data_IF_382208405814
#
_entry.id   IF_382208405814
#
_cell.length_a   1.000
_cell.length_b   1.000
_cell.length_c   1.000
_cell.angle_alpha   90.00
_cell.angle_beta   90.00
_cell.angle_gamma   90.00
#
_symmetry.space_group_name_H-M   'P 1'
#
loop_
_entity.id
_entity.type
_entity.pdbx_description
1 polymer ?
#
# COMPACT_ATOMS: atom_id res chain seq x y z
N UNK A 1 -2.51 15.64 -7.60
CA UNK A 1 -1.72 14.91 -7.90
C UNK A 1 -1.31 14.08 -6.30
N UNK A 2 -1.57 14.68 -5.38
CA UNK A 2 -1.54 13.63 -3.74
C UNK A 2 -2.71 12.84 -3.54
N UNK A 3 -2.85 12.02 -4.52
CA UNK A 3 -4.33 11.05 -4.20
C UNK A 3 -3.34 9.65 -4.70
N UNK A 4 -2.64 10.35 -5.84
CA UNK A 4 -2.24 9.11 -6.31
C UNK A 4 -0.93 8.35 -5.83
N UNK A 5 -0.16 9.00 -4.94
CA UNK A 5 0.99 8.56 -4.39
C UNK A 5 0.53 7.58 -2.70
N UNK A 6 -0.27 7.88 -2.64
CA UNK A 6 -1.02 6.86 -2.13
C UNK A 6 -1.45 5.29 -1.86
N UNK A 7 -1.15 4.87 -3.64
CA UNK A 7 -1.65 3.41 -3.97
C UNK A 7 -0.48 3.40 -3.95
N UNK A 8 0.62 3.72 -4.21
CA UNK A 8 2.15 3.34 -4.93
C UNK A 8 2.90 2.30 -3.84
N UNK A 9 3.36 2.81 -2.51
CA UNK A 9 3.69 1.98 -1.76
C UNK A 9 3.44 0.69 -1.03
N UNK A 10 1.71 0.39 -1.81
CA UNK A 10 1.24 -0.88 -0.82
C UNK A 10 1.56 -2.27 -2.14
N UNK A 11 2.22 -1.45 -3.23
CA UNK A 11 2.26 -3.21 -3.73
C UNK A 11 3.75 -3.63 -3.57
N UNK A 12 4.83 -3.37 -2.96
CA UNK A 12 6.12 -3.96 -2.83
C UNK A 12 5.75 -5.02 -1.46
N UNK A 13 4.87 -5.34 -0.99
CA UNK A 13 4.95 -6.51 0.50
C UNK A 13 4.48 -7.59 0.05
N UNK A 14 4.15 -7.24 -1.18
CA UNK A 14 3.18 -8.92 -1.89
C UNK A 14 4.37 -10.11 -2.10
N UNK A 15 5.57 -9.84 -2.13
CA UNK A 15 6.36 -11.51 -2.62
C UNK A 15 7.21 -12.11 -1.93
N UNK A 16 6.98 -11.76 -0.50
CA UNK A 16 7.49 -12.63 -0.01
C UNK A 16 7.16 -13.72 1.23
N UNK A 17 5.52 -13.57 0.83
CA UNK A 17 4.52 -14.27 1.92
C UNK A 17 3.91 -15.80 0.79
N UNK A 18 4.31 -15.57 -0.37
CA UNK A 18 4.08 -17.06 -1.09
C UNK A 18 4.74 -17.93 -1.39
N UNK A 19 5.84 -17.83 -0.62
CA UNK A 19 7.10 -18.80 -0.71
C UNK A 19 6.22 -20.28 -0.06
N UNK A 20 5.68 -20.15 1.03
CA UNK A 20 5.48 -21.23 2.66
C UNK A 20 4.30 -21.70 2.06
N UNK A 21 3.20 -21.65 1.70
CA UNK A 21 1.73 -22.08 1.37
C UNK A 21 1.83 -23.31 0.82
N UNK A 22 2.74 -23.47 0.02
CA UNK A 22 2.40 -24.76 -1.41
C UNK A 22 2.35 -26.35 -0.79
N UNK A 23 2.03 -26.63 0.66
CA UNK A 23 2.03 -27.94 1.00
C UNK A 23 0.56 -28.30 1.87
N UNK A 24 -0.19 -28.53 1.33
CA UNK A 24 -1.56 -29.83 1.52
C UNK A 24 -2.67 -29.80 1.14
N UNK A 25 -3.24 -31.29 0.29
CA UNK A 25 -4.01 -30.99 -0.04
C UNK A 25 -5.15 -32.02 0.77
N UNK A 26 -6.89 -32.35 0.86
CA UNK A 26 -7.85 -31.73 -0.35
C UNK A 26 -9.01 -32.25 0.45
N UNK A 27 -10.48 -31.46 0.54
CA UNK A 27 -11.49 -31.56 0.41
C UNK A 27 -11.72 -31.17 1.82
N UNK A 28 -12.87 -30.60 2.14
CA UNK A 28 -14.35 -30.62 2.55
C UNK A 28 -14.86 -29.47 3.08
N UNK A 29 -15.77 -28.55 2.30
CA UNK A 29 -16.77 -27.90 2.33
C UNK A 29 -17.09 -26.84 3.25
N UNK A 30 -16.29 -26.08 3.30
CA UNK A 30 -16.31 -24.62 3.56
C UNK A 30 -16.32 -24.08 2.99
N UNK A 31 -16.05 -24.41 1.66
CA UNK A 31 -14.43 -23.81 0.12
C UNK A 31 -15.29 -22.35 -0.03
N UNK A 32 -14.95 -21.84 -0.34
CA UNK A 32 -14.45 -20.67 -1.08
C UNK A 32 -15.53 -18.95 -0.09
N UNK A 33 -15.87 -19.04 0.46
CA UNK A 33 -16.11 -17.62 0.96
C UNK A 33 -15.00 -16.36 1.81
N UNK A 34 -13.66 -17.09 1.22
CA UNK A 34 -12.50 -16.41 2.30
C UNK A 34 -11.15 -16.54 1.33
N UNK A 35 -11.19 -17.04 0.11
CA UNK A 35 -10.01 -16.97 -0.85
C UNK A 35 -9.68 -16.04 -1.48
N UNK A 36 -10.22 -14.59 -2.45
CA UNK A 36 -9.51 -14.06 -3.33
C UNK A 36 -10.68 -13.13 -3.02
N UNK A 37 -9.42 -11.86 -1.58
CA UNK A 37 -8.69 -10.99 -2.53
C UNK A 37 -8.65 -10.80 -3.76
N UNK A 38 -9.83 -10.14 -4.35
CA UNK A 38 -9.34 -9.22 -5.45
C UNK A 38 -8.68 -8.79 -4.24
N UNK A 39 -7.05 -8.57 -4.52
CA UNK A 39 -6.24 -8.20 -3.54
C UNK A 39 -6.45 -6.76 -2.52
N UNK A 40 -7.08 -5.96 -2.39
CA UNK A 40 -6.80 -4.43 -2.44
C UNK A 40 -7.52 -3.81 -1.10
N UNK A 41 -8.48 -4.42 -0.40
CA UNK A 41 -9.37 -3.99 0.47
C UNK A 41 -9.12 -4.16 2.05
N UNK A 42 -8.29 -5.40 2.18
CA UNK A 42 -8.18 -5.54 3.74
C UNK A 42 -6.40 -6.04 3.69
N UNK A 43 -5.62 -5.08 3.49
CA UNK A 43 -3.96 -5.31 3.54
C UNK A 43 -4.09 -3.23 4.66
N UNK A 44 -4.69 -2.97 5.15
CA UNK A 44 -4.44 -1.58 6.12
C UNK A 44 -5.74 -0.71 6.32
N UNK A 45 -5.86 -1.90 7.60
CA UNK A 45 -7.07 -1.43 8.66
C UNK A 45 -5.95 -1.56 10.03
N UNK A 46 -5.08 -2.09 10.06
CA UNK A 46 -3.81 -1.94 10.91
C UNK A 46 -3.02 -2.11 11.01
N UNK A 47 -2.00 -0.91 10.20
CA UNK A 47 -1.24 -0.24 11.17
C UNK A 47 -1.08 1.01 10.95
N UNK A 48 -1.55 1.52 12.45
CA UNK A 48 -1.13 2.82 12.91
C UNK A 48 -2.64 3.90 12.73
N UNK A 49 -2.64 4.49 14.02
CA UNK A 49 -3.82 5.45 13.34
C UNK A 49 -2.94 6.53 12.09
N UNK A 50 -3.75 7.47 11.85
CA UNK A 50 -3.26 8.25 10.18
C UNK A 50 -1.81 8.68 10.33
N UNK A 51 -1.13 8.02 9.45
CA UNK A 51 0.18 8.87 8.86
C UNK A 51 -0.21 9.42 7.88
N UNK A 52 -0.77 10.98 7.61
CA UNK A 52 -0.92 11.34 6.28
C UNK A 52 0.41 11.64 5.63
N UNK A 53 0.53 10.68 4.00
CA UNK A 53 1.31 10.56 3.49
C UNK A 53 0.76 11.70 2.15
N UNK A 54 0.99 13.02 3.19
CA UNK A 54 0.65 14.09 2.61
C UNK A 54 2.61 15.23 2.99
N UNK A 55 3.17 15.05 2.21
CA UNK A 55 4.78 15.91 2.35
C UNK A 55 5.97 15.54 1.32
N UNK A 56 4.98 15.14 0.45
CA UNK A 56 6.90 15.12 -0.83
C UNK A 56 6.69 16.58 -1.76
N UNK A 57 7.02 17.09 -0.52
CA UNK A 57 7.58 18.72 -0.83
C UNK A 57 9.01 18.84 0.20
N UNK A 58 9.63 18.65 -0.30
CA UNK A 58 11.08 18.48 0.32
C UNK A 58 11.49 20.72 0.06
N UNK A 59 11.08 21.06 0.69
CA UNK A 59 11.38 22.06 1.77
C UNK A 59 12.59 21.89 2.51
N UNK A 60 14.13 22.02 2.11
CA UNK A 60 15.07 22.16 2.76
C UNK A 60 15.07 23.22 3.65
N UNK A 61 14.56 23.07 4.85
CA UNK A 61 14.63 24.04 5.76
C UNK A 61 15.20 23.17 7.31
N UNK A 62 16.72 23.46 6.63
CA UNK A 62 18.09 22.92 8.06
C UNK A 62 17.03 24.20 9.45
N UNK A 63 16.15 23.65 10.10
CA UNK A 63 15.91 24.50 11.35
C UNK A 63 16.48 23.64 12.46
N UNK A 64 17.12 24.24 13.37
CA UNK A 64 17.41 23.29 14.55
C UNK A 64 16.32 22.32 15.42
N UNK A 65 17.08 20.70 15.36
CA UNK A 65 15.81 20.31 16.07
C UNK A 65 15.22 21.26 17.39
N UNK A 66 14.04 21.58 17.19
CA UNK A 66 13.37 21.87 18.13
C UNK A 66 11.89 20.91 18.65
N UNK A 67 12.33 20.50 19.79
CA UNK A 67 10.86 19.61 20.25
C UNK A 67 9.98 20.25 20.09
N UNK A 68 9.09 19.19 19.76
CA UNK A 68 6.99 19.71 19.56
C UNK A 68 6.84 20.74 21.45
N UNK A 69 6.38 21.65 21.27
CA UNK A 69 6.02 22.27 22.48
C UNK A 69 5.13 21.92 23.36
N UNK A 70 4.31 20.74 22.60
CA UNK A 70 2.73 19.99 23.14
C UNK A 70 3.61 19.05 23.73
N UNK A 71 4.08 17.94 22.66
CA UNK A 71 4.06 16.44 22.91
C UNK A 71 5.63 16.59 23.46
N UNK A 72 6.67 17.46 23.63
CA UNK A 72 7.76 17.39 23.95
C UNK A 72 8.90 16.22 23.45
N UNK A 73 9.92 16.44 23.71
CA UNK A 73 10.88 15.27 23.39
C UNK A 73 10.29 14.06 23.33
N UNK A 74 11.05 12.84 22.28
CA UNK A 74 10.88 11.54 22.06
C UNK A 74 11.44 10.80 22.87
N UNK A 75 12.62 11.94 23.55
CA UNK A 75 12.88 10.89 24.76
C UNK A 75 12.74 10.66 26.08
N UNK A 76 11.32 11.64 26.51
CA UNK A 76 10.45 11.31 27.23
C UNK A 76 9.26 9.91 27.00
N UNK A 77 9.56 9.30 25.94
CA UNK A 77 8.70 8.41 25.47
C UNK A 77 9.34 6.78 25.52
N UNK A 78 8.82 5.86 26.12
CA UNK A 78 9.32 4.68 26.21
C UNK A 78 8.87 3.91 24.50
N UNK A 79 9.19 4.16 24.01
CA UNK A 79 8.69 3.89 22.41
C UNK A 79 9.27 2.18 22.28
N UNK A 80 10.40 2.32 22.69
CA UNK A 80 11.19 0.79 22.68
C UNK A 80 10.71 -0.09 22.89
N UNK A 81 9.73 0.08 24.29
CA UNK A 81 9.31 -1.03 25.48
C UNK A 81 7.40 -0.88 25.18
N UNK A 82 6.90 -0.28 23.93
CA UNK A 82 5.82 -0.23 23.25
C UNK A 82 4.94 -1.34 23.11
N UNK A 83 3.80 -1.46 23.75
CA UNK A 83 2.61 -2.24 22.84
C UNK A 83 1.45 -1.89 23.23
N UNK A 84 0.69 -2.46 22.19
CA UNK A 84 -0.54 -1.75 21.71
C UNK A 84 -1.69 -2.40 22.68
N UNK A 85 -1.64 -2.95 23.40
CA UNK A 85 -2.31 -3.01 24.25
C UNK A 85 -2.00 -1.97 25.63
N UNK A 86 -1.07 -1.11 25.79
CA UNK A 86 -0.74 0.01 27.00
C UNK A 86 -1.49 0.84 27.07
N UNK A 87 -2.11 0.87 28.34
CA UNK A 87 -2.91 2.20 28.71
C UNK A 87 -4.56 1.69 28.45
N UNK A 88 -4.55 0.76 27.74
CA UNK A 88 -5.38 0.07 27.51
C UNK A 88 -6.19 -0.71 28.30
N UNK A 89 -7.54 -0.60 29.07
CA UNK A 89 -8.53 -2.09 29.45
C UNK A 89 -8.55 -2.62 28.77
N UNK A 90 -8.89 -4.11 29.18
CA UNK A 90 -9.36 -5.62 28.74
C UNK A 90 -10.22 -5.50 27.73
N UNK A 91 -11.36 -4.44 28.16
CA UNK A 91 -12.35 -4.45 27.16
C UNK A 91 -12.01 -3.43 25.93
N UNK A 92 -10.96 -2.68 26.00
CA UNK A 92 -10.45 -1.76 24.57
C UNK A 92 -11.03 -0.03 24.62
N UNK A 93 -10.99 0.21 26.31
CA UNK A 93 -11.67 1.81 26.56
C UNK A 93 -10.31 1.80 27.11
N UNK A 94 -9.41 3.30 27.41
CA UNK A 94 -8.75 4.32 27.35
C UNK A 94 -8.51 4.14 28.96
N UNK A 95 -7.67 3.88 29.61
CA UNK A 95 -6.84 3.33 31.31
C UNK A 95 -7.77 4.20 31.83
N UNK A 96 -8.70 4.96 32.82
CA UNK A 96 -8.72 5.75 33.58
C UNK A 96 -9.76 6.78 32.85
N UNK A 97 -10.31 6.71 31.69
CA UNK A 97 -10.66 7.90 30.98
C UNK A 97 -12.13 7.68 30.73
N UNK A 98 -13.09 8.43 31.20
CA UNK A 98 -14.31 8.47 31.04
C UNK A 98 -14.24 9.76 29.92
N UNK A 99 -14.21 9.08 28.18
CA UNK A 99 -13.88 10.48 26.97
C UNK A 99 -15.66 11.22 27.56
N UNK A 100 -16.24 11.04 27.98
CA UNK A 100 -17.20 12.24 28.18
C UNK A 100 -17.21 13.11 28.91
N UNK A 101 -16.09 13.35 30.21
CA UNK A 101 -15.89 14.23 31.18
C UNK A 101 -14.92 14.84 29.77
N UNK A 102 -14.04 14.67 28.81
CA UNK A 102 -13.24 15.11 28.10
C UNK A 102 -13.91 16.02 26.18
N UNK A 103 -14.86 15.33 26.10
CA UNK A 103 -15.98 15.32 24.50
C UNK A 103 -17.01 15.75 24.78
N UNK A 104 -17.15 17.15 24.23
CA UNK A 104 -18.89 17.04 24.09
C UNK A 104 -19.19 16.98 22.73
N UNK A 105 -20.47 16.18 22.22
CA UNK A 105 -20.26 15.33 21.23
C UNK A 105 -21.17 16.29 20.80
N UNK A 106 -21.94 16.51 19.42
CA UNK A 106 -23.15 17.46 18.90
C UNK A 106 -24.18 17.01 19.49
N UNK A 107 -25.09 17.69 19.11
CA UNK A 107 -26.65 16.69 19.68
C UNK A 107 -27.13 15.69 18.91
N UNK A 108 -27.16 15.95 17.57
CA UNK A 108 -27.68 14.83 16.34
C UNK A 108 -26.43 13.44 15.98
N UNK A 109 -25.77 13.56 17.04
CA UNK A 109 -24.58 12.65 16.77
C UNK A 109 -25.07 10.69 16.46
N UNK A 110 -26.24 10.74 17.04
CA UNK A 110 -26.93 9.45 17.06
C UNK A 110 -27.88 8.99 15.37
N UNK A 111 -27.66 10.67 14.88
CA UNK A 111 -28.63 10.62 13.76
C UNK A 111 -27.96 11.28 12.60
N UNK A 112 -26.69 11.25 12.33
CA UNK A 112 -26.11 12.57 11.64
C UNK A 112 -26.73 12.46 10.36
N UNK A 113 -27.21 13.87 9.84
CA UNK A 113 -27.78 14.39 8.06
C UNK A 113 -26.96 14.47 7.64
N UNK A 114 -26.74 13.60 6.50
CA UNK A 114 -26.12 14.00 5.21
C UNK A 114 -26.63 14.39 4.16
N UNK A 115 -25.86 14.64 3.64
CA UNK A 115 -26.43 14.93 1.86
C UNK A 115 -26.30 13.55 1.04
N UNK A 116 -27.06 13.13 0.08
CA UNK A 116 -26.73 12.01 -0.04
C UNK A 116 -26.12 12.04 -1.31
N UNK A 117 -25.88 13.55 -2.31
CA UNK A 117 -25.11 14.06 -2.98
C UNK A 117 -23.91 13.92 -2.84
N UNK A 118 -23.40 14.22 -1.01
CA UNK A 118 -22.40 14.33 -0.72
C UNK A 118 -21.74 12.93 -0.77
N UNK A 119 -22.06 12.02 -0.86
CA UNK A 119 -22.00 10.33 -0.38
C UNK A 119 -21.91 9.65 -1.53
N UNK A 120 -23.13 10.18 -2.88
CA UNK A 120 -23.30 9.45 -4.46
C UNK A 120 -21.60 9.12 -4.82
N UNK A 121 -21.10 8.10 -5.09
CA UNK A 121 -19.85 7.89 -5.82
C UNK A 121 -20.59 8.49 -7.23
N UNK A 122 -19.54 9.12 -7.63
CA UNK A 122 -19.39 9.59 -9.34
C UNK A 122 -18.85 8.43 -10.09
N UNK A 123 -19.65 8.66 -11.62
CA UNK A 123 -19.32 7.92 -12.31
C UNK A 123 -17.91 7.20 -12.86
N UNK A 124 -17.02 8.50 -12.73
CA UNK A 124 -16.17 8.98 -12.89
C UNK A 124 -14.80 7.93 -11.88
N UNK A 125 -15.67 7.92 -10.60
CA UNK A 125 -14.20 7.15 -9.70
C UNK A 125 -14.49 5.36 -9.88
N UNK A 126 -15.87 5.02 -10.02
CA UNK A 126 -16.10 3.95 -10.66
C UNK A 126 -15.35 3.42 -11.75
N UNK A 127 -15.25 3.98 -12.69
CA UNK A 127 -14.49 4.37 -14.22
C UNK A 127 -13.21 3.84 -13.90
N UNK A 128 -12.93 5.44 -12.63
CA UNK A 128 -11.45 5.18 -12.72
C UNK A 128 -11.03 3.46 -12.09
N UNK A 129 -11.51 2.53 -10.75
CA UNK A 129 -11.48 1.90 -10.60
C UNK A 129 -11.37 0.48 -11.75
N UNK A 130 -12.16 0.58 -12.58
CA UNK A 130 -12.05 -0.21 -14.17
C UNK A 130 -10.89 0.07 -14.74
N UNK A 131 -10.35 1.09 -14.72
CA UNK A 131 -9.24 1.50 -15.42
C UNK A 131 -7.72 0.88 -14.65
N UNK A 132 -8.07 0.83 -13.72
CA UNK A 132 -7.23 0.33 -12.60
C UNK A 132 -7.12 -0.97 -12.77
N UNK A 133 -8.09 -1.71 -12.51
CA UNK A 133 -8.47 -3.03 -12.48
C UNK A 133 -7.83 -3.63 -13.96
N UNK A 134 -8.33 -3.15 -15.12
CA UNK A 134 -7.97 -3.56 -16.96
C UNK A 134 -6.43 -3.46 -16.59
N UNK A 135 -5.84 -2.29 -16.08
CA UNK A 135 -4.80 -2.08 -16.68
C UNK A 135 -3.86 -3.30 -15.35
N UNK A 136 -3.94 -3.55 -14.53
CA UNK A 136 -3.46 -4.39 -13.55
C UNK A 136 -3.58 -6.11 -14.33
N UNK A 137 -5.02 -6.23 -15.95
CA UNK A 137 -4.95 -7.18 -16.04
C UNK A 137 -4.46 -7.58 -17.45
N UNK A 138 -3.49 -6.16 -17.94
CA UNK A 138 -2.95 -6.41 -19.14
C UNK A 138 -2.84 -7.78 -19.59
N UNK A 139 -3.12 -7.99 -21.30
CA UNK A 139 -2.65 -9.86 -21.48
C UNK A 139 -1.77 -9.54 -22.59
N UNK A 140 -0.89 -10.60 -22.91
CA UNK A 140 0.30 -10.54 -24.28
C UNK A 140 -0.52 -11.01 -24.79
N UNK A 141 -0.78 -10.03 -26.06
CA UNK A 141 -1.48 -10.89 -27.38
C UNK A 141 -0.65 -11.02 -28.71
N UNK A 142 -0.30 -12.22 -28.91
CA UNK A 142 1.20 -12.63 -30.12
C UNK A 142 0.69 -12.03 -31.04
N UNK A 143 1.63 -11.23 -31.59
CA UNK A 143 1.71 -10.60 -33.16
C UNK A 143 2.40 -11.42 -34.18
N UNK A 144 1.93 -11.78 -35.22
CA UNK A 144 2.13 -12.96 -36.53
C UNK A 144 2.02 -12.20 -37.77
N UNK A 145 3.28 -12.35 -38.44
CA UNK A 145 3.05 -11.68 -39.99
C UNK A 145 3.39 -10.45 -40.36
N UNK A 146 4.24 -9.84 -39.29
CA UNK A 146 4.56 -8.36 -39.21
C UNK A 146 6.02 -8.11 -38.81
N UNK A 147 6.90 -7.87 -39.08
CA UNK A 147 8.75 -7.35 -38.28
C UNK A 147 7.90 -6.79 -37.26
N UNK A 148 9.33 -6.69 -36.23
CA UNK A 148 8.91 -6.09 -34.80
C UNK A 148 8.64 -4.58 -34.95
N UNK A 149 7.99 -4.24 -34.17
CA UNK A 149 7.85 -2.16 -34.10
C UNK A 149 7.80 -2.15 -32.22
N UNK A 150 8.47 -0.66 -32.71
CA UNK A 150 8.81 -0.26 -31.38
C UNK A 150 7.38 -0.12 -30.44
N UNK A 151 7.30 -0.80 -29.06
CA UNK A 151 6.11 -1.26 -28.84
C UNK A 151 5.95 -2.49 -28.62
N UNK A 152 6.57 -3.50 -29.28
CA UNK A 152 6.07 -4.92 -29.25
C UNK A 152 6.71 -5.59 -27.69
N UNK A 153 6.40 -5.87 -27.32
CA UNK A 153 7.16 -7.15 -26.64
C UNK A 153 7.73 -8.28 -27.44
N UNK A 154 8.98 -8.08 -27.39
CA UNK A 154 10.01 -8.95 -27.98
C UNK A 154 10.92 -10.28 -27.15
N UNK A 155 10.03 -11.40 -27.40
CA UNK A 155 11.07 -12.80 -26.33
C UNK A 155 11.89 -13.11 -27.52
N UNK A 156 13.00 -12.40 -26.69
CA UNK A 156 14.65 -12.80 -27.58
C UNK A 156 15.26 -13.85 -26.39
N UNK A 157 16.34 -14.57 -27.32
CA UNK A 157 17.87 -15.17 -27.00
C UNK A 157 18.78 -14.12 -27.19
N UNK A 158 19.46 -14.19 -26.38
CA UNK A 158 20.95 -12.85 -26.32
C UNK A 158 22.03 -13.81 -26.20
N UNK A 159 23.51 -13.39 -26.52
CA UNK A 159 24.73 -13.83 -26.18
C UNK A 159 25.38 -12.66 -26.09
N UNK A 160 26.02 -11.96 -25.35
CA UNK A 160 26.67 -10.59 -25.30
C UNK A 160 28.28 -11.15 -25.62
N UNK A 161 28.81 -10.44 -26.18
CA UNK A 161 30.69 -10.16 -26.17
C UNK A 161 31.40 -9.26 -26.14
N UNK A 162 32.77 -8.90 -25.76
CA UNK A 162 33.21 -7.76 -25.64
C UNK A 162 34.72 -8.21 -25.67
N UNK A 163 35.19 -8.30 -27.04
CA UNK A 163 36.54 -7.99 -27.77
C UNK A 163 36.40 -9.70 -28.14
N UNK A 164 35.17 -10.07 -28.62
CA UNK A 164 35.12 -11.69 -28.54
C UNK A 164 34.75 -12.93 -27.35
N UNK A 165 35.22 -11.97 -26.25
CA UNK A 165 34.97 -13.15 -25.05
C UNK A 165 33.30 -12.85 -24.78
N UNK A 166 32.75 -13.91 -24.16
CA UNK A 166 31.26 -13.91 -23.45
C UNK A 166 31.65 -13.20 -21.67
N UNK A 167 30.80 -12.27 -21.09
CA UNK A 167 30.61 -11.47 -20.64
C UNK A 167 29.73 -12.11 -19.30
N UNK A 168 29.80 -12.08 -17.79
CA UNK A 168 28.76 -12.80 -17.50
C UNK A 168 27.31 -11.42 -17.42
N UNK A 169 25.85 -12.06 -17.28
CA UNK A 169 25.22 -11.03 -17.42
C UNK A 169 24.91 -10.70 -18.90
N UNK A 170 25.36 -10.85 -19.68
CA UNK A 170 25.94 -11.06 -21.30
C UNK A 170 24.98 -11.81 -22.19
N UNK A 171 23.97 -12.64 -21.30
CA UNK A 171 23.30 -14.04 -21.87
C UNK A 171 22.45 -14.36 -20.95
N UNK A 172 21.25 -14.35 -22.21
CA UNK A 172 19.54 -14.74 -21.41
C UNK A 172 18.85 -15.16 -22.77
N UNK A 173 17.97 -16.25 -22.26
CA UNK A 173 17.16 -17.21 -22.54
C UNK A 173 15.74 -16.35 -22.68
N UNK A 174 14.61 -16.97 -23.54
CA UNK A 174 13.15 -16.55 -22.98
C UNK A 174 13.15 -15.23 -22.50
N UNK A 175 13.98 -14.23 -22.65
CA UNK A 175 13.72 -12.32 -22.63
C UNK A 175 12.39 -11.84 -23.23
N UNK A 176 11.58 -11.60 -21.88
CA UNK A 176 10.50 -10.70 -22.66
C UNK A 176 11.37 -9.09 -22.57
N UNK A 177 11.48 -8.59 -23.81
CA UNK A 177 12.17 -6.99 -23.96
C UNK A 177 10.59 -6.50 -24.48
N UNK A 178 10.40 -5.27 -24.04
CA UNK A 178 9.71 -4.16 -24.70
C UNK A 178 10.23 -3.33 -25.53
N UNK A 179 10.26 -3.17 -26.73
CA UNK A 179 11.25 -2.26 -27.46
C UNK A 179 10.72 -0.88 -27.49
N UNK A 180 11.54 -0.20 -27.03
CA UNK A 180 11.68 1.31 -26.85
C UNK A 180 11.36 1.45 -25.53
N UNK A 181 11.37 0.14 -24.49
CA UNK A 181 11.14 1.01 -23.13
C UNK A 181 12.64 1.43 -22.52
N UNK A 182 13.44 1.54 -23.08
CA UNK A 182 15.26 2.40 -23.06
C UNK A 182 15.05 1.22 -21.24
N UNK A 183 15.15 0.06 -21.45
CA UNK A 183 15.45 -1.01 -20.51
C UNK A 183 17.26 -1.56 -20.63
N UNK A 184 17.20 -1.48 -21.66
CA UNK A 184 18.31 -2.00 -22.05
C UNK A 184 19.08 -1.08 -22.56
N UNK A 185 21.01 -1.23 -23.02
CA UNK A 185 21.35 -0.39 -23.48
C UNK A 185 21.61 0.50 -25.06
N UNK A 186 21.47 1.53 -25.09
CA UNK A 186 20.76 2.63 -26.01
C UNK A 186 21.34 2.09 -27.38
N UNK A 187 20.47 1.99 -27.93
CA UNK A 187 20.60 1.23 -29.71
C UNK A 187 20.42 -0.26 -29.79
N UNK A 188 20.16 -0.96 -28.08
CA UNK A 188 20.09 -2.39 -28.68
C UNK A 188 18.55 -2.73 -29.01
N UNK A 189 17.62 -2.24 -28.55
CA UNK A 189 16.39 -2.53 -28.35
C UNK A 189 16.09 -1.52 -30.32
N UNK A 190 16.66 -0.42 -30.46
CA UNK A 190 15.99 -0.15 -32.39
C UNK A 190 17.12 -0.84 -32.92
N UNK A 191 17.47 -1.69 -33.00
CA UNK A 191 18.25 -2.64 -33.75
C UNK A 191 17.37 -4.02 -33.70
N UNK A 192 16.72 -4.50 -33.17
CA UNK A 192 15.20 -5.24 -33.25
C UNK A 192 14.29 -5.24 -33.81
N UNK A 193 14.13 -4.19 -34.32
CA UNK A 193 12.85 -3.40 -34.87
C UNK A 193 12.88 -3.74 -36.32
N UNK A 194 12.13 -4.35 -37.25
CA UNK A 194 12.42 -4.96 -38.70
C UNK A 194 12.96 -6.08 -38.58
N UNK A 195 13.22 -6.99 -37.50
CA UNK A 195 13.34 -8.14 -37.92
C UNK A 195 12.03 -9.01 -37.83
N UNK A 196 12.24 -9.98 -38.15
CA UNK A 196 11.31 -11.34 -38.06
C UNK A 196 11.44 -11.91 -37.35
N UNK A 197 9.98 -12.97 -36.57
CA UNK A 197 10.00 -14.09 -35.83
C UNK A 197 10.97 -15.06 -36.38
N UNK A 198 12.07 -15.41 -35.42
CA UNK A 198 13.29 -16.85 -36.12
C UNK A 198 14.33 -16.16 -36.90
N UNK A 199 14.50 -14.77 -36.75
CA UNK A 199 15.39 -14.23 -36.98
C UNK A 199 16.61 -14.23 -36.23
N UNK A 200 17.90 -14.56 -36.38
CA UNK A 200 18.99 -14.48 -36.09
C UNK A 200 20.50 -13.63 -36.42
N UNK A 201 20.14 -12.60 -35.56
CA UNK A 201 20.98 -11.41 -35.98
C UNK A 201 22.04 -10.89 -34.72
N UNK A 202 23.42 -9.88 -35.44
CA UNK A 202 24.23 -9.85 -34.44
C UNK A 202 23.55 -7.83 -34.61
N UNK A 203 23.33 -7.59 -32.81
CA UNK A 203 23.36 -6.36 -32.60
C UNK A 203 24.52 -5.69 -31.67
N UNK A 204 25.31 -4.66 -32.54
CA UNK A 204 26.15 -3.81 -31.70
C UNK A 204 26.26 -2.75 -31.45
N UNK A 205 26.34 -2.51 -29.95
CA UNK A 205 25.86 -1.67 -29.02
C UNK A 205 27.70 -0.82 -28.22
N UNK A 206 27.59 0.61 -27.58
CA UNK A 206 28.89 1.01 -27.07
C UNK A 206 27.94 0.99 -25.57
N UNK A 207 28.46 0.28 -24.68
CA UNK A 207 28.17 0.64 -23.02
C UNK A 207 28.44 1.99 -23.17
N UNK A 208 27.56 2.51 -22.17
CA UNK A 208 28.32 4.29 -21.37
C UNK A 208 29.27 3.80 -20.67
N UNK A 209 29.97 5.25 -20.84
CA UNK A 209 31.46 5.17 -19.81
C UNK A 209 31.26 5.24 -18.44
N UNK A 210 29.85 5.19 -17.59
CA UNK A 210 30.15 4.80 -16.12
C UNK A 210 29.34 3.64 -16.25
N UNK A 211 28.80 2.68 -16.75
CA UNK A 211 28.79 0.86 -16.75
C UNK A 211 29.98 0.74 -16.38
N UNK A 212 29.40 -0.47 -14.85
CA UNK A 212 30.29 -1.25 -14.34
C UNK A 212 30.71 -2.44 -15.16
N UNK A 213 32.33 -2.95 -14.34
CA UNK A 213 32.83 -4.05 -14.82
C UNK A 213 32.72 -5.63 -14.73
N UNK A 214 32.53 -6.34 -15.47
CA UNK A 214 31.92 -7.42 -14.92
C UNK A 214 32.80 -9.07 -14.95
N UNK A 215 32.50 -9.77 -15.43
CA UNK A 215 33.49 -11.16 -15.28
C UNK A 215 33.05 -12.16 -16.47
N UNK A 216 34.30 -12.34 -17.30
CA UNK A 216 34.19 -13.88 -18.05
C UNK A 216 34.05 -15.10 -16.99
N UNK A 217 33.43 -16.03 -17.74
CA UNK A 217 33.04 -17.72 -17.09
C UNK A 217 34.59 -17.98 -15.82
N UNK A 218 35.85 -17.40 -16.47
CA UNK A 218 36.89 -17.99 -15.40
C UNK A 218 37.13 -16.79 -14.31
N UNK A 219 36.03 -15.76 -13.96
CA UNK A 219 36.52 -14.64 -12.96
C UNK A 219 37.33 -13.48 -13.27
N UNK A 220 37.75 -13.82 -14.64
CA UNK A 220 38.58 -12.19 -14.86
C UNK A 220 37.44 -11.19 -15.23
N UNK A 221 38.16 -10.02 -14.67
CA UNK A 221 37.21 -8.84 -15.09
C UNK A 221 37.25 -8.34 -16.41
N UNK A 222 36.05 -8.28 -16.90
CA UNK A 222 36.06 -7.76 -18.34
C UNK A 222 35.48 -6.07 -18.59
N UNK A 223 36.26 -4.96 -18.56
CA UNK A 223 35.70 -3.65 -18.80
C UNK A 223 34.46 -3.56 -19.78
N UNK A 224 33.58 -3.09 -19.52
CA UNK A 224 32.62 -3.19 -20.57
C UNK A 224 32.41 -1.11 -20.68
N UNK A 225 32.56 -0.50 -19.52
CA UNK A 225 32.64 0.91 -19.88
C UNK A 225 32.83 1.46 -21.16
N UNK A 226 32.57 2.22 -21.70
CA UNK A 226 33.03 2.73 -23.06
C UNK A 226 33.48 1.41 -24.41
N UNK A 227 33.66 0.14 -23.85
CA UNK A 227 33.53 -0.72 -25.09
C UNK A 227 32.30 -0.76 -25.85
N UNK A 228 32.53 -1.30 -26.93
CA UNK A 228 31.53 -1.56 -28.36
C UNK A 228 31.60 -3.79 -27.79
N UNK A 229 30.24 -3.81 -27.59
CA UNK A 229 29.99 -5.01 -27.67
C UNK A 229 29.18 -5.69 -28.47
N UNK A 230 28.79 -7.01 -29.15
CA UNK A 230 28.30 -7.63 -30.00
C UNK A 230 27.61 -9.12 -29.67
N UNK A 231 26.09 -8.39 -29.49
CA UNK A 231 25.34 -9.64 -28.88
C UNK A 231 24.58 -10.48 -30.23
N UNK A 232 24.84 -11.32 -30.50
CA UNK A 232 23.45 -12.41 -31.08
C UNK A 232 22.44 -12.43 -30.32
N UNK A 233 21.46 -12.06 -31.25
CA UNK A 233 20.18 -12.40 -30.75
C UNK A 233 19.50 -13.02 -31.87
N UNK A 234 18.44 -13.72 -31.00
CA UNK A 234 17.34 -14.46 -31.68
C UNK A 234 16.30 -14.20 -31.40
N UNK A 235 15.02 -13.42 -32.31
CA UNK A 235 13.83 -13.40 -32.11
C UNK A 235 12.65 -14.06 -32.08
N UNK A 236 12.45 -14.76 -31.12
CA UNK A 236 11.54 -16.42 -30.69
C UNK A 236 10.21 -15.77 -30.93
N UNK A 237 9.32 -14.55 -30.26
CA UNK A 237 8.02 -14.19 -30.53
C UNK A 237 8.21 -12.80 -30.35
N UNK A 238 6.70 -12.18 -30.70
CA UNK A 238 6.15 -11.27 -30.70
C UNK A 238 4.88 -10.60 -30.01
N UNK A 239 4.65 -10.06 -28.98
CA UNK A 239 3.23 -9.71 -28.49
C UNK A 239 3.05 -8.03 -28.40
N UNK A 240 1.93 -7.78 -28.27
CA UNK A 240 1.82 -6.50 -27.80
C UNK A 240 0.57 -6.77 -26.41
N UNK A 241 1.20 -5.54 -25.82
CA UNK A 241 0.31 -5.71 -24.53
C UNK A 241 -0.70 -4.93 -24.39
N UNK A 242 -2.17 -5.32 -24.41
CA UNK A 242 -3.33 -4.96 -24.61
C UNK A 242 -3.85 -4.60 -23.44
N UNK A 243 -5.33 -3.79 -23.33
CA UNK A 243 -5.89 -4.29 -22.08
C UNK A 243 -7.25 -5.14 -22.62
N UNK A 244 -7.42 -6.07 -21.57
CA UNK A 244 -8.66 -6.69 -21.96
C UNK A 244 -10.11 -6.08 -21.60
N UNK A 245 -11.10 -6.28 -22.55
CA UNK A 245 -12.11 -5.51 -22.50
C UNK A 245 -12.90 -6.28 -21.78
N UNK A 246 -13.50 -5.04 -20.65
CA UNK A 246 -14.55 -5.61 -19.78
C UNK A 246 -15.85 -5.89 -20.34
N UNK A 247 -15.86 -7.37 -19.68
CA UNK A 247 -17.32 -8.15 -20.40
C UNK A 247 -17.77 -8.90 -19.48
N UNK A 248 -18.72 -9.52 -19.38
CA UNK A 248 -19.45 -10.51 -18.90
C UNK A 248 -18.53 -11.77 -18.69
N UNK A 249 -18.30 -12.21 -19.81
CA UNK A 249 -16.95 -13.09 -20.11
C UNK A 249 -16.16 -13.04 -19.47
N UNK A 250 -15.38 -11.83 -19.68
CA UNK A 250 -14.01 -11.40 -18.66
C UNK A 250 -14.26 -11.64 -17.22
N UNK A 251 -15.33 -11.15 -16.60
CA UNK A 251 -15.71 -11.03 -15.29
C UNK A 251 -16.45 -12.41 -14.66
N UNK A 252 -16.78 -13.23 -15.41
CA UNK A 252 -16.67 -14.99 -15.19
C UNK A 252 -15.42 -15.38 -14.90
N UNK A 253 -14.29 -15.10 -15.92
CA UNK A 253 -13.46 -15.89 -16.01
C UNK A 253 -12.23 -15.34 -14.64
N UNK A 254 -12.39 -14.45 -14.47
CA UNK A 254 -11.17 -13.59 -13.31
C UNK A 254 -11.86 -14.00 -12.10
N UNK A 255 -13.46 -13.56 -11.64
CA UNK A 255 -14.27 -13.18 -10.53
C UNK A 255 -15.30 -14.25 -10.20
N UNK A 256 -15.45 -15.36 -11.29
CA UNK A 256 -16.81 -16.16 -11.13
C UNK A 256 -16.46 -17.60 -10.24
N UNK A 257 -15.63 -17.66 -10.13
CA UNK A 257 -14.96 -18.87 -9.07
C UNK A 257 -15.15 -18.23 -7.54
N UNK A 258 -13.94 -16.68 -7.45
CA UNK A 258 -13.48 -16.34 -6.65
C UNK A 258 -13.77 -15.76 -5.71
N UNK A 259 -14.77 -14.62 -6.58
CA UNK A 259 -15.72 -13.55 -5.54
C UNK A 259 -17.46 -13.68 -6.01
N UNK A 260 -17.77 -14.83 -7.15
CA UNK A 260 -18.93 -14.93 -7.17
C UNK A 260 -19.56 -14.07 -7.83
N UNK A 261 -19.07 -13.29 -8.56
CA UNK A 261 -19.07 -12.09 -9.50
C UNK A 261 -19.06 -12.70 -11.21
N UNK A 262 -20.42 -12.36 -11.62
CA UNK A 262 -20.47 -13.21 -13.30
C UNK A 262 -20.81 -12.00 -13.88
N UNK A 263 -20.56 -10.75 -14.12
CA UNK A 263 -21.34 -9.38 -14.84
C UNK A 263 -20.65 -8.56 -14.44
N UNK A 264 -20.28 -7.01 -15.53
CA UNK A 264 -19.71 -6.32 -15.96
C UNK A 264 -20.83 -5.15 -14.38
N UNK A 265 -22.50 -5.78 -14.38
CA UNK A 265 -23.12 -4.81 -14.06
C UNK A 265 -22.59 -5.15 -12.35
N UNK A 266 -22.13 -6.72 -11.99
CA UNK A 266 -22.12 -6.94 -10.59
C UNK A 266 -20.77 -6.44 -9.95
N UNK A 267 -19.71 -6.14 -11.19
CA UNK A 267 -18.10 -5.21 -10.68
C UNK A 267 -18.80 -3.80 -10.30
N UNK A 268 -19.71 -3.32 -11.66
CA UNK A 268 -20.11 -1.63 -10.99
C UNK A 268 -21.09 -1.65 -9.74
N UNK A 269 -22.15 -2.32 -9.45
CA UNK A 269 -22.10 -2.53 -7.95
C UNK A 269 -21.34 -3.02 -6.82
N UNK A 270 -20.17 -3.65 -7.20
CA UNK A 270 -19.50 -3.43 -6.23
C UNK A 270 -18.63 -2.94 -5.81
N UNK A 271 -17.94 -1.64 -6.59
CA UNK A 271 -17.64 -0.73 -6.76
C UNK A 271 -18.48 0.10 -5.81
N UNK A 272 -19.46 0.67 -6.62
CA UNK A 272 -20.39 1.40 -5.79
C UNK A 272 -20.78 1.24 -4.55
N UNK A 273 -21.27 0.14 -4.50
CA UNK A 273 -21.18 -0.05 -2.47
C UNK A 273 -19.86 0.08 -2.19
N UNK A 274 -18.81 -0.05 -2.51
CA UNK A 274 -17.16 0.01 -1.36
C UNK A 274 -16.98 1.02 -1.77
N UNK A 275 -17.17 2.16 -2.57
CA UNK A 275 -17.33 3.56 -2.68
C UNK A 275 -18.05 4.43 -1.43
N UNK A 276 -19.65 4.27 -1.94
CA UNK A 276 -20.24 4.63 -1.04
C UNK A 276 -20.30 4.35 0.69
N UNK A 277 -19.58 2.87 0.84
CA UNK A 277 -19.88 2.74 2.16
C UNK A 277 -18.64 3.46 2.63
N UNK A 278 -17.39 3.83 1.44
CA UNK A 278 -16.44 4.20 2.11
C UNK A 278 -16.64 5.94 2.43
N UNK A 279 -17.59 7.06 1.73
CA UNK A 279 -17.62 8.22 1.41
C UNK A 279 -18.57 8.01 3.06
N UNK A 280 -19.32 6.93 3.15
CA UNK A 280 -20.29 7.46 4.44
C UNK A 280 -19.56 7.58 5.43
N UNK A 281 -19.11 6.39 5.58
CA UNK A 281 -17.78 6.04 6.91
C UNK A 281 -16.89 7.38 7.41
N UNK A 282 -16.50 8.24 5.71
CA UNK A 282 -15.72 9.41 5.99
C UNK A 282 -16.84 9.93 6.42
N UNK A 283 -17.63 10.35 5.66
CA UNK A 283 -18.70 11.83 5.84
C UNK A 283 -19.37 11.60 7.69
N UNK A 284 -19.54 10.87 8.08
CA UNK A 284 -19.76 10.37 9.33
C UNK A 284 -18.13 10.78 10.39
N UNK A 285 -17.30 10.02 10.34
CA UNK A 285 -15.46 10.48 11.01
C UNK A 285 -15.99 12.47 11.03
N UNK A 286 -15.40 12.51 9.54
CA UNK A 286 -15.72 14.30 9.13
C UNK A 286 -16.39 15.17 10.45
N UNK A 287 -17.65 14.37 10.14
CA UNK A 287 -18.75 15.08 11.02
C UNK A 287 -18.78 15.15 12.11
N UNK A 288 -18.32 13.77 12.68
CA UNK A 288 -18.27 14.22 14.48
C UNK A 288 -16.80 14.81 14.56
N UNK A 289 -15.99 15.08 14.22
CA UNK A 289 -14.30 15.37 14.28
C UNK A 289 -15.17 16.91 13.91
N UNK A 290 -15.45 17.55 12.95
CA UNK A 290 -15.80 18.83 13.04
C UNK A 290 -16.57 19.60 14.04
N UNK A 291 -17.61 18.84 14.50
CA UNK A 291 -18.60 19.17 15.48
C UNK A 291 -18.53 18.99 16.70
N UNK A 292 -17.97 18.04 17.38
CA UNK A 292 -17.27 17.80 18.39
C UNK A 292 -16.61 18.66 18.93
N UNK A 293 -16.68 18.92 20.46
CA UNK A 293 -15.79 19.54 21.32
C UNK A 293 -14.63 19.09 21.88
N UNK A 294 -13.54 19.21 22.04
CA UNK A 294 -12.79 18.66 22.90
C UNK A 294 -11.83 19.47 23.87
N UNK A 295 -11.94 19.12 25.31
CA UNK A 295 -11.62 20.39 26.18
C UNK A 295 -10.23 20.22 26.71
N UNK A 296 -9.45 18.86 26.50
CA UNK A 296 -7.99 18.47 26.45
C UNK A 296 -7.97 16.81 26.37
N UNK A 297 -6.84 16.25 25.50
CA UNK A 297 -6.16 15.04 25.48
C UNK A 297 -6.14 14.27 26.93
N UNK A 298 -6.25 13.10 26.73
CA UNK A 298 -5.69 12.69 28.40
C UNK A 298 -4.40 11.70 27.97
N UNK A 299 -3.17 11.87 29.13
CA UNK A 299 -1.98 12.02 28.99
C UNK A 299 -1.74 10.27 28.34
N UNK A 300 -2.98 9.62 28.72
CA UNK A 300 -2.40 8.05 28.06
C UNK A 300 -2.92 7.85 26.81
N UNK A 301 -4.06 8.49 25.83
CA UNK A 301 -3.93 8.99 24.91
C UNK A 301 -2.73 9.43 24.03
N UNK A 302 -2.12 10.30 24.31
CA UNK A 302 -1.40 11.05 24.17
C UNK A 302 0.10 9.90 23.86
N UNK A 303 0.18 9.82 25.01
CA UNK A 303 1.21 8.72 25.34
C UNK A 303 1.37 7.80 24.83
N UNK A 304 0.22 6.99 24.03
CA UNK A 304 -0.04 5.99 23.08
C UNK A 304 0.36 6.33 21.54
N UNK A 305 -0.30 7.48 21.35
CA UNK A 305 -0.13 8.06 19.94
C UNK A 305 1.41 8.08 19.82
N UNK A 306 1.62 8.91 20.57
CA UNK A 306 3.26 9.37 20.03
C UNK A 306 4.55 7.83 20.68
N UNK A 307 4.07 7.35 21.55
CA UNK A 307 5.29 6.15 21.22
C UNK A 307 4.23 4.78 20.29
N UNK A 308 3.63 4.52 19.41
CA UNK A 308 2.75 4.37 18.39
C UNK A 308 3.48 4.42 17.49
N UNK A 309 3.89 5.68 17.16
CA UNK A 309 4.25 6.29 15.71
C UNK A 309 5.90 5.77 15.98
N UNK A 310 6.37 6.41 17.18
CA UNK A 310 8.05 6.34 17.05
C UNK A 310 8.41 4.93 17.40
N UNK A 311 7.51 4.01 17.79
CA UNK A 311 7.82 2.44 17.82
C UNK A 311 7.62 1.77 16.15
N UNK A 312 7.02 2.20 15.53
CA UNK A 312 6.68 1.68 14.17
C UNK A 312 7.93 2.06 13.49
N UNK A 313 8.51 3.53 13.54
CA UNK A 313 9.57 3.59 12.89
C UNK A 313 10.55 2.60 13.55
N UNK A 314 11.08 2.82 14.81
CA UNK A 314 11.79 1.89 15.62
C UNK A 314 12.18 0.47 15.21
N UNK A 315 10.90 0.00 14.72
CA UNK A 315 11.06 -1.43 14.25
C UNK A 315 11.51 -1.64 13.14
N UNK A 316 10.99 -0.98 12.12
CA UNK A 316 11.68 -0.73 10.89
C UNK A 316 13.22 -0.28 11.00
N UNK A 317 13.63 1.04 11.66
CA UNK A 317 15.90 0.84 12.14
C UNK A 317 15.95 -0.30 12.09
N UNK A 318 15.74 -1.20 13.40
CA UNK A 318 15.95 -2.43 13.58
C UNK A 318 15.89 -3.46 12.69
N UNK A 319 14.91 -3.39 12.11
CA UNK A 319 14.85 -4.42 10.32
C UNK A 319 15.93 -4.07 9.70
N UNK A 320 15.88 -2.63 9.34
CA UNK A 320 17.04 -2.91 8.54
C UNK A 320 18.57 -2.40 8.85
N UNK A 321 18.91 -2.76 10.12
CA UNK A 321 19.81 -2.89 10.69
C UNK A 321 20.71 -1.48 11.25
N UNK A 322 19.68 -0.56 11.31
CA UNK A 322 19.92 0.88 12.11
C UNK A 322 20.51 0.48 13.69
N UNK A 323 21.49 1.06 14.20
CA UNK A 323 21.46 1.22 15.40
C UNK A 323 20.61 2.15 16.36
N UNK A 324 20.16 3.29 15.94
CA UNK A 324 19.20 4.76 16.44
C UNK A 324 18.25 4.51 15.68
N UNK A 325 17.14 5.26 16.36
CA UNK A 325 16.24 5.65 15.49
C UNK A 325 16.31 6.85 14.13
N UNK A 326 17.30 7.68 14.85
CA UNK A 326 17.58 8.66 14.24
C UNK A 326 18.13 8.70 12.82
N UNK A 327 19.26 7.56 12.99
CA UNK A 327 19.89 7.20 12.10
C UNK A 327 18.98 6.62 10.62
N UNK A 328 17.89 6.20 10.91
CA UNK A 328 17.10 5.46 10.03
C UNK A 328 16.26 6.36 9.83
N UNK A 329 15.98 7.37 10.06
CA UNK A 329 14.96 8.90 9.90
C UNK A 329 15.69 9.50 8.85
N UNK A 330 17.08 10.12 9.41
CA UNK A 330 17.91 11.17 8.65
C UNK A 330 18.17 10.02 7.02
N UNK A 331 18.39 8.56 7.24
CA UNK A 331 18.61 8.19 5.88
C UNK A 331 17.63 7.79 5.02
N UNK A 332 16.76 7.26 5.52
CA UNK A 332 15.28 7.36 4.65
C UNK A 332 13.95 8.03 4.83
N UNK A 333 13.92 8.83 5.70
CA UNK A 333 12.67 9.72 6.12
C UNK A 333 12.80 11.23 5.85
N UNK A 334 14.15 11.65 5.73
CA UNK A 334 14.74 12.92 5.73
C UNK A 334 14.34 13.84 6.98
N UNK A 335 13.93 13.28 8.34
CA UNK A 335 14.43 13.90 9.27
C UNK A 335 15.49 13.77 10.36
N UNK A 336 16.23 14.54 10.55
CA UNK A 336 17.25 14.85 11.41
C UNK A 336 17.41 14.17 12.34
N UNK A 337 16.30 13.67 13.55
CA UNK A 337 15.77 13.55 14.77
C UNK A 337 14.38 13.16 14.99
N UNK A 338 14.08 11.97 15.75
CA UNK A 338 12.45 11.91 16.00
C UNK A 338 12.31 13.07 17.04
N UNK A 339 12.33 13.69 17.33
CA UNK A 339 12.26 15.37 17.86
C UNK A 339 11.42 15.95 16.63
N UNK A 340 11.90 15.62 14.97
CA UNK A 340 11.52 16.48 13.93
C UNK A 340 10.29 15.81 13.48
N UNK A 341 10.64 14.69 13.36
CA UNK A 341 9.69 13.80 13.19
C UNK A 341 8.25 14.13 14.11
N UNK A 342 8.57 14.04 15.68
CA UNK A 342 7.02 14.66 16.23
C UNK A 342 6.56 16.02 15.85
N UNK A 343 7.32 16.63 15.60
CA UNK A 343 7.45 18.32 15.75
C UNK A 343 6.61 18.42 14.10
N UNK A 344 6.80 17.73 12.90
CA UNK A 344 6.44 17.75 11.71
C UNK A 344 4.75 17.29 11.67
N UNK A 345 4.70 16.04 12.66
CA UNK A 345 3.66 15.13 13.03
C UNK A 345 2.41 15.48 14.09
N UNK A 346 3.08 16.84 14.82
CA UNK A 346 1.95 16.94 16.21
C UNK A 346 0.48 17.50 16.12
N UNK A 347 0.23 17.33 14.42
CA UNK A 347 -1.20 17.95 14.18
C UNK A 347 -1.92 16.54 14.23
N UNK A 348 -0.96 15.90 13.39
CA UNK A 348 -1.66 14.72 13.02
C UNK A 348 -1.97 13.56 14.66
N UNK A 349 -0.93 13.63 15.11
CA UNK A 349 -0.79 13.18 16.54
C UNK A 349 -2.38 13.78 17.39
N UNK A 350 -2.40 14.65 17.23
CA UNK A 350 -3.66 15.03 18.34
C UNK A 350 -4.85 15.22 17.52
N UNK A 351 -4.99 14.58 16.50
CA UNK A 351 -6.41 14.84 15.47
C UNK A 351 -6.55 13.26 15.75
N UNK A 352 -5.58 12.04 15.62
CA UNK A 352 -5.18 11.00 16.11
C UNK A 352 -5.96 10.90 17.82
N UNK A 353 -5.50 11.45 18.50
CA UNK A 353 -5.94 11.18 20.08
C UNK A 353 -7.64 12.01 19.95
N UNK A 354 -7.70 13.04 19.41
CA UNK A 354 -8.85 13.52 19.23
C UNK A 354 -10.39 12.57 18.64
N UNK A 355 -10.06 11.66 17.75
CA UNK A 355 -10.59 10.67 16.79
C UNK A 355 -10.95 9.11 17.71
N UNK A 356 -9.76 9.61 18.49
CA UNK A 356 -9.78 8.13 19.52
C UNK A 356 -10.90 8.33 20.87
N UNK A 357 -10.99 9.59 21.43
CA UNK A 357 -11.36 10.38 22.34
C UNK A 357 -12.91 10.39 21.91
N UNK A 358 -13.45 11.07 21.19
CA UNK A 358 -14.75 10.79 20.01
C UNK A 358 -15.31 9.88 20.39
N UNK A 359 -14.74 8.58 19.73
CA UNK A 359 -15.31 7.40 19.53
C UNK A 359 -15.44 6.37 20.88
N UNK A 360 -14.27 6.75 21.82
CA UNK A 360 -14.99 6.24 23.15
C UNK A 360 -15.95 6.87 23.71
N UNK A 361 -16.18 8.58 23.67
CA UNK A 361 -17.06 8.87 24.11
C UNK A 361 -18.44 9.13 23.64
N UNK A 362 -19.01 8.26 22.12
CA UNK A 362 -19.93 7.91 21.50
C UNK A 362 -20.14 6.48 22.28
N UNK A 363 -19.10 5.65 22.21
CA UNK A 363 -19.23 4.07 22.88
C UNK A 363 -19.87 4.24 24.14
N UNK A 364 -19.77 4.86 25.46
CA UNK A 364 -20.27 5.31 26.34
C UNK A 364 -21.26 6.04 26.78
N UNK A 365 -21.55 6.92 25.74
CA UNK A 365 -22.96 7.82 25.24
C UNK A 365 -24.11 6.64 25.29
N UNK A 366 -23.82 5.29 24.59
CA UNK A 366 -24.98 5.26 23.54
C UNK A 366 -24.46 3.44 24.51
N UNK A 367 -23.50 3.00 25.59
CA UNK A 367 -23.77 1.93 25.67
C UNK A 367 -23.46 0.85 25.33
N UNK A 368 -22.15 1.20 24.00
CA UNK A 368 -21.56 0.62 22.93
C UNK A 368 -20.36 -0.53 23.42
N UNK A 369 -20.81 -1.89 23.05
CA UNK A 369 -19.86 -2.95 22.89
C UNK A 369 -19.63 -3.55 21.63
N UNK A 370 -18.31 -4.18 21.47
CA UNK A 370 -18.31 -5.01 20.46
C UNK A 370 -18.95 -7.14 20.68
N UNK A 371 -19.66 -7.12 20.11
CA UNK A 371 -19.95 -8.15 20.05
C UNK A 371 -18.57 -9.49 19.77
N UNK A 372 -19.22 -10.82 20.42
CA UNK A 372 -17.88 -12.07 19.87
C UNK A 372 -18.11 -12.22 18.54
N UNK A 373 -18.72 -11.65 17.68
CA UNK A 373 -18.50 -11.79 15.90
C UNK A 373 -17.90 -10.84 15.64
N UNK A 374 -17.64 -9.50 16.05
CA UNK A 374 -16.74 -8.39 15.69
C UNK A 374 -15.23 -8.61 16.22
N UNK A 375 -15.34 -9.04 17.52
CA UNK A 375 -13.84 -9.45 18.40
C UNK A 375 -13.24 -10.70 17.31
N UNK A 376 -13.91 -11.67 16.96
CA UNK A 376 -13.25 -12.88 16.08
C UNK A 376 -12.76 -12.04 14.29
N UNK A 377 -13.32 -10.98 14.16
CA UNK A 377 -12.53 -10.03 13.15
C UNK A 377 -11.01 -9.85 13.08
N UNK A 378 -10.75 -9.47 14.40
CA UNK A 378 -9.61 -9.04 15.08
C UNK A 378 -8.64 -9.93 15.87
N UNK A 379 -9.06 -11.37 16.02
CA UNK A 379 -8.78 -12.60 17.07
C UNK A 379 -7.22 -12.52 16.34
N UNK A 380 -6.81 -12.69 15.12
CA UNK A 380 -5.07 -13.04 14.69
C UNK A 380 -4.20 -11.94 15.30
N UNK A 381 -4.72 -10.47 15.84
CA UNK A 381 -3.95 -9.76 16.25
C UNK A 381 -3.83 -9.73 17.82
N UNK A 382 -4.22 -10.80 18.30
CA UNK A 382 -4.18 -11.00 19.81
C UNK A 382 -2.79 -11.33 20.10
N UNK A 383 -2.27 -12.01 19.72
CA UNK A 383 -0.93 -12.63 20.25
C UNK A 383 0.22 -11.30 20.14
N UNK A 384 0.08 -10.54 19.33
CA UNK A 384 1.09 -10.14 18.73
C UNK A 384 1.35 -7.94 19.26
N UNK A 385 -0.41 -7.97 19.38
CA UNK A 385 -0.57 -6.86 19.93
C UNK A 385 -2.01 -6.30 21.03
N UNK A 386 -2.18 -7.54 21.74
CA UNK A 386 -2.77 -8.20 22.39
C UNK A 386 -4.64 -7.35 22.83
N UNK A 387 -4.87 -8.18 23.72
CA UNK A 387 -6.38 -7.88 24.04
C UNK A 387 -7.24 -6.90 24.32
N UNK A 388 -6.71 -5.77 24.77
CA UNK A 388 -7.16 -4.29 24.35
C UNK A 388 -7.34 -3.47 23.81
N UNK A 389 -5.93 -4.34 22.88
CA UNK A 389 -6.03 -3.45 21.21
C UNK A 389 -7.04 -4.51 20.34
N UNK A 390 -7.01 -5.31 20.28
CA UNK A 390 -8.44 -6.28 19.75
C UNK A 390 -9.69 -5.84 19.56
N UNK A 391 -10.12 -5.35 21.17
CA UNK A 391 -11.34 -4.73 21.81
C UNK A 391 -11.44 -3.61 21.65
N UNK A 392 -10.44 -2.51 21.27
CA UNK A 392 -9.89 -1.37 20.79
C UNK A 392 -10.45 -0.97 19.23
N UNK A 393 -10.15 -2.06 18.45
CA UNK A 393 -10.39 -2.03 16.72
C UNK A 393 -12.07 -2.03 16.63
N UNK A 394 -12.43 -3.40 17.58
CA UNK A 394 -13.98 -4.21 17.38
C UNK A 394 -14.73 -3.00 17.86
N UNK A 395 -14.48 -1.83 19.09
CA UNK A 395 -15.41 -1.14 19.32
C UNK A 395 -15.43 0.02 18.58
N UNK A 396 -14.30 0.36 18.19
CA UNK A 396 -14.36 1.64 17.16
C UNK A 396 -15.10 1.29 15.65
N UNK A 397 -15.11 -0.34 15.12
CA UNK A 397 -15.71 -0.54 14.44
C UNK A 397 -17.20 -0.60 14.46
N UNK A 398 -18.01 -1.16 15.71
CA UNK A 398 -19.59 -0.92 16.29
C UNK A 398 -19.60 0.20 16.31
N UNK A 399 -18.45 1.09 16.50
CA UNK A 399 -19.34 2.50 16.86
C UNK A 399 -19.82 2.66 15.25
N UNK A 400 -18.52 2.87 14.55
CA UNK A 400 -18.60 3.10 12.69
C UNK A 400 -20.24 2.40 12.08
N UNK A 401 -20.01 1.16 12.87
CA UNK A 401 -21.62 0.41 12.14
C UNK A 401 -22.42 1.40 12.57
N UNK A 402 -22.64 1.38 13.77
CA UNK A 402 -23.59 2.00 14.62
C UNK A 402 -24.00 3.24 13.80
N UNK A 403 -23.45 4.38 13.42
CA UNK A 403 -23.58 5.22 13.96
C UNK A 403 -23.98 5.86 11.71
N UNK A 404 -23.07 4.87 10.58
CA UNK A 404 -23.86 4.37 9.80
C UNK A 404 -24.82 4.13 9.36
N UNK A 405 -25.74 3.05 10.02
CA UNK A 405 -26.87 2.25 10.34
C UNK A 405 -28.07 3.51 10.20
N UNK A 406 -27.44 4.75 11.53
CA UNK A 406 -28.42 5.62 12.05
C UNK A 406 -28.34 7.07 11.12
N UNK A 407 -27.79 7.03 10.36
CA UNK A 407 -27.05 8.32 9.80
C UNK A 407 -28.11 8.50 8.78
N UNK A 408 -28.71 9.76 8.61
CA UNK A 408 -30.31 10.14 7.87
C UNK A 408 -29.09 11.03 6.82
N UNK A 409 -29.46 9.80 5.48
CA UNK A 409 -28.92 10.50 4.13
C UNK A 409 -30.35 10.51 3.36
N UNK A 410 -30.28 12.16 3.27
CA UNK A 410 -31.52 12.99 2.30
C UNK A 410 -31.20 13.51 1.42
#
# INVERSE_FOLDING_TARGET
>A
MGILLKNFLFLQCSGILESVLRHTHHTVRRFFILKKHLRLIAAAAALALAVSAAGCGASSSSSEATSSAVLGPASGYDYQNFTYSQGLTADGHWEGVAALDYVTLPEDYAAIPLKKADIEPAEEDIQSLWDNLLESNRIQQPVTGRAAETGDIANIDYSGTVDGVVFTGGTAEDYDLTLGSGTFIPGFEDQIVGHNIGDNFDVTVTFPEDYGDSTDEAGNTITLSGKEAVFNVTLNSLAVSVLPEATDAWVEENFGESNDLHTVAEIDQYFYDNLYSTNLTNAVVDYLTENSTITSIPEVLLNYQVCSQLSYYNSYAAMFGYETLDEFLSGFMGYDTADALLADTEEDILASCDQLLIFQAVAESLDLAPTDAELEVYASYAESMGQGYVHLLALQDHVLATLRDSAQVS
#
